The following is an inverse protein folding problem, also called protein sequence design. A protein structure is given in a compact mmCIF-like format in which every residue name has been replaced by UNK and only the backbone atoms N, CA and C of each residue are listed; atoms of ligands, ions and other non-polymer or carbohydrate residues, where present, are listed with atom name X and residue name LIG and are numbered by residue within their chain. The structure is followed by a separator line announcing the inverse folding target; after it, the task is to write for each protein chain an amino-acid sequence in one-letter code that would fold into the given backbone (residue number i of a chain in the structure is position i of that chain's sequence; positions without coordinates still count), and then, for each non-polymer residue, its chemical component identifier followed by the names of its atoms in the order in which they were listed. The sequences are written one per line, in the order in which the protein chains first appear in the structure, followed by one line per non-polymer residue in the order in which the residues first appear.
data_IF_608575290598
#
_entry.id   IF_608575290598
#
_cell.length_a   1.000
_cell.length_b   1.000
_cell.length_c   1.000
_cell.angle_alpha   90.00
_cell.angle_beta   90.00
_cell.angle_gamma   90.00
#
_symmetry.space_group_name_H-M   'P 1'
#
loop_
_entity.id
_entity.type
_entity.pdbx_description
1 polymer ?
#
# COMPACT_ATOMS: atom_id res chain seq x y z
N UNK A 1 -7.79 -22.33 -6.97
CA UNK A 1 -5.88 -22.11 -7.41
C UNK A 1 -5.73 -22.53 -8.77
N UNK A 2 -6.81 -22.55 -9.79
CA UNK A 2 -6.40 -22.20 -11.30
C UNK A 2 -6.00 -21.17 -11.55
N UNK A 3 -6.98 -20.48 -11.42
CA UNK A 3 -6.77 -19.00 -11.89
C UNK A 3 -5.49 -18.44 -11.44
N UNK A 4 -5.18 -18.25 -10.50
CA UNK A 4 -3.89 -17.34 -10.73
C UNK A 4 -2.49 -18.01 -10.85
N UNK A 5 -2.49 -19.69 -11.43
CA UNK A 5 -1.72 -20.07 -11.89
C UNK A 5 -1.79 -19.94 -13.42
N UNK A 6 -3.06 -19.71 -14.02
CA UNK A 6 -3.12 -19.02 -15.24
C UNK A 6 -2.96 -18.12 -15.23
N UNK A 7 -2.69 -16.97 -14.99
CA UNK A 7 -2.79 -15.27 -14.54
C UNK A 7 -0.94 -15.38 -14.55
N UNK A 8 -0.45 -16.14 -13.54
CA UNK A 8 1.24 -16.28 -13.36
C UNK A 8 1.62 -16.39 -15.10
N UNK A 9 1.52 -17.26 -15.66
CA UNK A 9 1.69 -17.55 -16.96
C UNK A 9 0.90 -15.86 -18.41
N UNK A 10 0.12 -15.50 -17.73
CA UNK A 10 -0.56 -14.08 -18.99
C UNK A 10 0.37 -13.73 -19.61
N UNK A 11 0.08 -13.20 -21.20
CA UNK A 11 0.98 -12.53 -21.88
C UNK A 11 1.35 -10.92 -20.96
N UNK A 12 2.88 -10.33 -21.03
CA UNK A 12 3.05 -9.71 -20.86
C UNK A 12 2.59 -8.23 -21.61
N UNK A 13 2.23 -8.12 -22.67
CA UNK A 13 1.19 -7.13 -23.44
C UNK A 13 0.14 -7.28 -23.54
N UNK A 14 -0.62 -6.28 -23.27
CA UNK A 14 -1.81 -5.61 -23.74
C UNK A 14 -2.24 -6.09 -25.39
N UNK A 15 -1.51 -6.34 -25.94
CA UNK A 15 -2.01 -6.26 -27.88
C UNK A 15 -2.68 -7.89 -27.74
N UNK A 16 -2.16 -8.89 -26.86
CA UNK A 16 -2.79 -10.25 -27.05
C UNK A 16 -4.12 -10.42 -26.62
N UNK A 17 -4.64 -9.57 -25.74
CA UNK A 17 -5.93 -9.37 -25.78
C UNK A 17 -6.80 -8.70 -26.66
N UNK A 18 -6.49 -8.03 -27.94
CA UNK A 18 -6.84 -7.40 -28.81
C UNK A 18 -8.26 -6.63 -28.40
N UNK A 19 -9.45 -6.59 -29.29
CA UNK A 19 -10.14 -6.11 -29.01
C UNK A 19 -10.86 -6.60 -27.88
N UNK A 20 -10.85 -7.39 -27.29
CA UNK A 20 -11.40 -7.47 -26.16
C UNK A 20 -10.50 -6.53 -24.49
N UNK A 21 -9.67 -6.23 -24.87
CA UNK A 21 -8.96 -5.32 -23.42
C UNK A 21 -9.84 -4.19 -22.76
N UNK A 22 -10.23 -3.59 -23.61
CA UNK A 22 -11.06 -2.37 -23.37
C UNK A 22 -12.19 -3.18 -22.10
N UNK A 23 -13.15 -3.84 -23.58
CA UNK A 23 -14.16 -4.71 -22.40
C UNK A 23 -13.74 -5.15 -21.28
N UNK A 24 -12.98 -5.91 -21.48
CA UNK A 24 -12.75 -6.28 -19.85
C UNK A 24 -12.23 -5.76 -18.78
N UNK A 25 -11.11 -4.74 -19.18
CA UNK A 25 -10.97 -3.15 -18.60
C UNK A 25 -12.56 -2.89 -17.55
N UNK A 26 -13.24 -2.39 -18.51
CA UNK A 26 -14.50 -1.56 -17.91
C UNK A 26 -14.92 -2.41 -17.11
N UNK A 27 -15.22 -3.81 -17.45
CA UNK A 27 -15.99 -4.77 -16.70
C UNK A 27 -15.84 -5.30 -15.49
N UNK A 28 -14.22 -5.24 -15.04
CA UNK A 28 -13.35 -5.37 -13.54
C UNK A 28 -13.67 -4.26 -13.20
N UNK A 29 -14.08 -2.82 -13.48
CA UNK A 29 -14.10 -1.69 -12.33
C UNK A 29 -15.54 -1.63 -11.90
N UNK A 30 -16.46 -2.39 -12.70
CA UNK A 30 -17.90 -2.30 -12.22
C UNK A 30 -18.04 -2.85 -10.60
N UNK A 31 -19.11 -1.93 -10.14
CA UNK A 31 -18.98 -1.77 -8.77
C UNK A 31 -19.49 -3.09 -8.26
N UNK A 32 -20.22 -3.96 -9.07
CA UNK A 32 -21.02 -5.64 -8.95
C UNK A 32 -19.44 -6.45 -8.41
N UNK A 33 -18.37 -5.40 -8.92
CA UNK A 33 -17.28 -6.66 -9.15
C UNK A 33 -15.93 -5.77 -8.06
N UNK A 34 -15.77 -4.67 -8.17
CA UNK A 34 -14.95 -4.17 -7.38
C UNK A 34 -15.35 -4.16 -5.60
N UNK A 35 -16.73 -3.77 -5.72
CA UNK A 35 -18.19 -4.22 -4.57
C UNK A 35 -18.33 -5.18 -3.53
N UNK A 36 -17.57 -6.25 -4.45
CA UNK A 36 -18.52 -7.32 -4.29
C UNK A 36 -18.41 -7.66 -3.30
N UNK A 37 -19.89 -8.12 -2.44
CA UNK A 37 -20.30 -8.69 -0.91
C UNK A 37 -18.99 -10.24 -0.89
N UNK A 38 -18.74 -11.31 -1.97
CA UNK A 38 -17.66 -12.23 -1.68
C UNK A 38 -16.89 -11.74 -1.74
N UNK A 39 -15.93 -12.24 -0.69
CA UNK A 39 -14.29 -11.92 -0.76
C UNK A 39 -13.35 -12.17 -1.25
N UNK A 40 -13.81 -13.61 -1.84
CA UNK A 40 -12.84 -14.07 -2.73
C UNK A 40 -13.31 -13.25 -3.96
N UNK A 41 -14.06 -13.29 -4.48
CA UNK A 41 -14.73 -12.55 -5.82
C UNK A 41 -13.66 -11.05 -5.48
N UNK A 42 -13.91 -10.37 -4.79
CA UNK A 42 -13.60 -8.96 -4.78
C UNK A 42 -11.61 -9.37 -5.01
N UNK A 43 -11.35 -10.31 -3.97
CA UNK A 43 -9.49 -10.38 -3.93
C UNK A 43 -8.99 -10.81 -5.47
N UNK A 44 -10.14 -12.00 -6.26
CA UNK A 44 -9.50 -12.38 -7.60
C UNK A 44 -9.73 -11.12 -8.22
N UNK A 45 -10.50 -10.38 -8.39
CA UNK A 45 -10.66 -9.03 -9.30
C UNK A 45 -9.85 -8.07 -9.01
N UNK A 46 -9.38 -8.14 -7.83
CA UNK A 46 -7.64 -7.04 -7.17
C UNK A 46 -6.67 -8.28 -7.88
N UNK A 47 -6.76 -9.16 -7.92
CA UNK A 47 -5.88 -10.37 -8.76
C UNK A 47 -5.47 -9.44 -10.27
N UNK A 48 -6.73 -10.02 -10.74
CA UNK A 48 -6.65 -9.71 -12.44
C UNK A 48 -6.57 -8.25 -12.53
N UNK A 49 -6.72 -6.78 -11.74
CA UNK A 49 -6.61 -5.31 -11.90
C UNK A 49 -5.32 -5.20 -12.10
N UNK A 50 -4.48 -5.81 -10.75
CA UNK A 50 -3.03 -5.45 -11.01
C UNK A 50 -2.80 -6.20 -12.25
N UNK A 51 -2.95 -7.21 -12.60
CA UNK A 51 -1.77 -7.86 -14.09
C UNK A 51 -2.86 -7.25 -15.12
N UNK A 52 -3.81 -6.79 -15.44
CA UNK A 52 -4.17 -6.11 -16.15
C UNK A 52 -3.52 -4.67 -16.47
N UNK A 53 -3.53 -4.15 -14.87
CA UNK A 53 -2.75 -2.50 -15.14
C UNK A 53 -1.36 -2.92 -15.33
N UNK A 54 -0.68 -4.30 -15.43
CA UNK A 54 0.63 -4.75 -15.46
C UNK A 54 0.78 -4.82 -17.06
N UNK A 55 0.29 -4.85 -17.65
CA UNK A 55 -0.10 -5.58 -19.39
C UNK A 55 -0.20 -3.95 -20.08
N UNK A 56 -1.26 -2.96 -19.29
CA UNK A 56 -0.98 -1.37 -19.48
C UNK A 56 -0.09 -0.84 -19.52
N UNK A 57 0.90 -0.79 -18.59
CA UNK A 57 2.02 -0.28 -17.85
C UNK A 57 2.53 0.52 -19.27
N UNK A 58 3.32 1.51 -19.23
CA UNK A 58 3.44 2.49 -18.46
C UNK A 58 1.90 3.11 -18.33
N UNK A 59 0.99 2.89 -19.35
CA UNK A 59 -0.12 3.89 -19.31
C UNK A 59 -1.38 2.85 -19.09
N UNK A 60 -2.02 3.80 -18.10
CA UNK A 60 -3.49 3.04 -17.48
C UNK A 60 -4.64 3.13 -18.02
N UNK A 61 -5.51 2.00 -18.46
CA UNK A 61 -6.78 2.19 -19.17
C UNK A 61 -7.45 3.12 -18.29
N UNK A 62 -7.64 3.62 -17.08
CA UNK A 62 -8.72 4.02 -16.35
C UNK A 62 -8.48 5.49 -16.04
N UNK A 63 -9.53 6.37 -15.95
CA UNK A 63 -9.36 7.65 -15.09
C UNK A 63 -9.22 7.68 -13.59
N UNK A 64 -9.25 9.06 -13.37
CA UNK A 64 -8.72 9.04 -11.82
C UNK A 64 -9.90 8.61 -10.98
N UNK A 65 -10.76 8.76 -11.03
CA UNK A 65 -12.32 8.00 -10.01
C UNK A 65 -12.06 6.30 -10.21
N UNK A 66 -11.72 6.30 -11.21
CA UNK A 66 -11.39 4.51 -12.11
C UNK A 66 -10.67 4.20 -10.85
N UNK A 67 -9.28 4.51 -11.10
CA UNK A 67 -8.11 4.48 -10.17
C UNK A 67 -8.15 4.52 -8.79
N UNK A 68 -8.96 5.30 -8.51
CA UNK A 68 -9.35 5.37 -6.78
C UNK A 68 -9.50 4.17 -6.45
N UNK A 69 -10.67 3.52 -7.23
CA UNK A 69 -12.18 2.77 -6.88
C UNK A 69 -10.78 1.07 -6.85
N UNK A 70 -9.83 1.29 -7.75
CA UNK A 70 -8.42 0.30 -7.90
C UNK A 70 -7.91 -0.11 -6.91
N UNK A 71 -7.26 1.19 -6.26
CA UNK A 71 -6.11 1.76 -5.39
C UNK A 71 -7.20 1.35 -3.84
N UNK A 72 -8.15 1.44 -3.83
CA UNK A 72 -8.97 1.07 -2.37
C UNK A 72 -8.86 -0.47 -2.20
N UNK A 73 -9.31 -1.03 -3.50
CA UNK A 73 -9.42 -2.69 -3.65
C UNK A 73 -8.06 -3.04 -3.23
N UNK A 74 -7.25 -2.36 -3.98
CA UNK A 74 -5.64 -2.88 -3.85
C UNK A 74 -5.35 -3.42 -1.66
N UNK A 75 -5.19 -1.89 -1.78
CA UNK A 75 -4.73 -1.63 -0.29
C UNK A 75 -5.78 -2.78 0.82
N UNK A 76 -7.24 -2.92 0.27
CA UNK A 76 -7.78 -3.91 0.89
C UNK A 76 -7.52 -5.31 0.90
N UNK A 77 -6.92 -5.34 -0.62
CA UNK A 77 -5.94 -6.93 -0.50
C UNK A 77 -4.81 -6.82 0.17
N UNK A 78 -3.82 -5.99 -0.06
CA UNK A 78 -2.66 -5.97 0.64
C UNK A 78 -2.61 -6.19 2.14
N UNK A 79 -3.58 -4.95 2.34
CA UNK A 79 -3.96 -5.81 3.87
C UNK A 79 -4.28 -7.09 4.73
N UNK A 80 -4.77 -7.79 4.03
CA UNK A 80 -4.99 -9.18 4.00
C UNK A 80 -3.92 -10.32 4.10
N UNK A 81 -2.57 -9.36 3.61
CA UNK A 81 -1.48 -10.32 4.27
C UNK A 81 -0.86 -10.46 5.51
N UNK A 82 -1.13 -9.51 6.45
CA UNK A 82 -1.37 -9.91 8.27
C UNK A 82 -1.91 -10.89 8.64
N UNK A 83 -2.97 -11.91 7.79
CA UNK A 83 -3.33 -13.42 7.58
C UNK A 83 -2.51 -14.65 7.09
N UNK A 84 -1.50 -14.75 7.71
CA UNK A 84 -0.85 -15.58 6.77
C UNK A 84 -1.52 -17.23 6.88
N UNK A 85 -2.33 -17.08 7.92
CA UNK A 85 -3.04 -18.68 7.93
C UNK A 85 -4.12 -18.54 7.03
N UNK A 86 -4.70 -18.06 6.23
CA UNK A 86 -5.97 -17.43 5.38
C UNK A 86 -5.21 -18.86 3.82
N UNK A 87 -6.27 -19.59 3.68
CA UNK A 87 -6.25 -19.89 2.35
C UNK A 87 -5.59 -18.99 0.78
N UNK A 88 -6.32 -17.71 1.28
CA UNK A 88 -6.36 -16.55 0.18
C UNK A 88 -4.47 -15.86 0.31
N UNK A 89 -3.83 -16.29 1.08
CA UNK A 89 -2.45 -15.45 1.45
C UNK A 89 -1.38 -15.79 0.57
N UNK A 90 -1.96 -17.03 -0.31
CA UNK A 90 -0.95 -16.43 -1.82
C UNK A 90 -1.16 -15.42 -2.46
N UNK A 91 -2.73 -15.09 -2.92
CA UNK A 91 -3.41 -14.54 -4.02
C UNK A 91 -2.70 -12.89 -3.30
N UNK A 92 -2.80 -12.71 -2.01
CA UNK A 92 -2.24 -11.32 -1.60
C UNK A 92 -1.00 -11.28 -2.04
N UNK A 93 0.12 -12.36 -2.12
CA UNK A 93 1.11 -12.01 -2.07
C UNK A 93 1.47 -11.48 -2.88
N UNK A 94 0.75 -12.79 -4.70
CA UNK A 94 1.04 -12.25 -5.59
C UNK A 94 0.55 -10.49 -6.75
N UNK A 95 -0.33 -10.15 -5.72
CA UNK A 95 -1.01 -9.12 -5.34
C UNK A 95 0.28 -7.85 -5.26
N UNK A 96 0.98 -7.94 -4.49
CA UNK A 96 1.99 -7.41 -3.77
C UNK A 96 2.96 -7.64 -4.60
N UNK A 97 3.63 -8.65 -5.28
CA UNK A 97 4.45 -8.77 -6.21
C UNK A 97 4.45 -7.75 -7.43
N UNK A 98 2.81 -8.10 -7.93
CA UNK A 98 2.60 -6.83 -9.45
C UNK A 98 2.48 -5.27 -8.61
N UNK A 99 2.21 -4.82 -7.73
CA UNK A 99 2.24 -3.58 -7.17
C UNK A 99 3.95 -3.49 -7.34
N UNK A 100 4.33 -4.36 -6.53
CA UNK A 100 6.19 -3.69 -6.37
C UNK A 100 6.56 -3.81 -7.85
N UNK A 101 6.36 -4.77 -8.79
CA UNK A 101 7.17 -4.97 -9.99
C UNK A 101 6.65 -3.77 -10.63
N UNK A 102 5.65 -3.21 -11.00
CA UNK A 102 5.17 -2.06 -11.83
C UNK A 102 5.09 -0.50 -11.10
N UNK A 103 5.75 -0.77 -9.92
CA UNK A 103 5.75 0.66 -8.89
C UNK A 103 4.28 1.30 -8.89
N UNK A 104 3.83 0.47 -8.55
CA UNK A 104 2.24 1.60 -8.46
C UNK A 104 1.75 2.52 -7.76
N UNK A 105 2.88 2.42 -7.12
CA UNK A 105 3.02 3.82 -5.87
C UNK A 105 3.12 5.20 -6.87
N UNK A 106 3.78 5.00 -7.86
CA UNK A 106 3.59 6.17 -8.91
C UNK A 106 2.57 6.88 -9.12
N UNK A 107 1.49 6.16 -9.71
CA UNK A 107 0.59 6.11 -10.31
C UNK A 107 -0.59 6.67 -8.70
N UNK A 108 -0.34 6.82 -8.29
CA UNK A 108 -0.92 6.93 -6.48
C UNK A 108 -0.39 8.09 -6.12
N UNK A 109 0.99 8.53 -6.17
CA UNK A 109 1.40 9.76 -5.73
C UNK A 109 0.78 11.00 -7.02
N UNK A 110 0.70 10.36 -8.11
CA UNK A 110 -0.31 11.44 -9.40
C UNK A 110 -1.21 11.39 -9.09
N UNK A 111 -1.94 10.72 -8.27
CA UNK A 111 -3.28 10.79 -8.46
C UNK A 111 -3.82 12.14 -7.68
N UNK A 112 -3.04 12.31 -6.58
CA UNK A 112 -3.31 13.49 -5.47
C UNK A 112 -4.59 13.47 -4.95
N UNK A 113 -4.26 11.74 -3.93
CA UNK A 113 -5.51 11.53 -3.01
C UNK A 113 -5.08 11.24 -1.89
N UNK A 114 -4.76 12.50 -0.64
CA UNK A 114 -3.88 11.74 0.59
C UNK A 114 -4.48 11.21 1.48
N UNK A 115 -5.77 10.78 1.77
CA UNK A 115 -6.49 9.64 2.31
C UNK A 115 -6.22 8.13 1.77
N UNK A 116 -6.34 8.40 -0.10
CA UNK A 116 -6.22 6.85 -0.58
C UNK A 116 -4.38 6.62 0.09
N UNK A 117 -3.46 7.46 -0.25
CA UNK A 117 -2.26 7.57 -0.54
C UNK A 117 -2.32 7.07 0.99
N UNK A 118 -3.03 7.48 2.32
CA UNK A 118 -2.40 6.52 3.48
C UNK A 118 -3.16 5.61 3.76
N UNK A 119 -4.37 5.15 3.10
CA UNK A 119 -5.11 3.69 3.41
C UNK A 119 -3.93 2.84 2.56
N UNK A 120 -3.18 3.14 1.53
CA UNK A 120 -2.28 2.39 1.07
C UNK A 120 -1.41 1.98 1.44
N UNK A 121 -0.68 2.83 1.95
CA UNK A 121 0.63 2.83 3.19
C UNK A 121 0.13 2.14 3.80
N UNK A 122 -0.36 2.35 5.25
CA UNK A 122 -1.06 1.88 6.14
C UNK A 122 -1.38 0.31 6.30
N UNK A 123 -1.95 -0.09 4.94
CA UNK A 123 -2.34 -1.51 4.58
C UNK A 123 -0.96 -1.86 4.10
N UNK A 124 0.22 -1.79 3.73
CA UNK A 124 1.25 -2.15 3.37
C UNK A 124 1.96 -2.24 4.97
N UNK A 125 2.15 -0.64 5.72
CA UNK A 125 2.73 -1.22 6.71
C UNK A 125 2.57 -2.27 7.85
N UNK A 126 1.04 -2.50 7.64
CA UNK A 126 0.67 -3.40 8.67
C UNK A 126 0.69 -4.58 8.07
N UNK A 127 0.82 -5.32 7.14
CA UNK A 127 0.98 -6.28 6.41
C UNK A 127 1.93 -6.85 6.91
N UNK A 128 3.35 -6.69 7.17
CA UNK A 128 4.15 -7.53 8.22
C UNK A 128 3.91 -7.87 9.44
N UNK A 129 3.92 -8.73 9.60
CA UNK A 129 4.01 -9.45 10.88
C UNK A 129 5.25 -10.50 11.09
N UNK A 130 5.28 -11.13 12.30
CA UNK A 130 6.32 -11.37 12.68
C UNK A 130 6.25 -13.02 11.80
N UNK A 131 5.08 -13.45 11.69
CA UNK A 131 4.42 -14.96 10.95
C UNK A 131 5.03 -14.86 9.37
N UNK A 132 4.91 -13.84 9.08
CA UNK A 132 5.05 -13.37 7.33
C UNK A 132 6.05 -12.74 6.81
N UNK A 133 6.98 -12.15 7.79
CA UNK A 133 8.46 -11.31 7.53
C UNK A 133 9.22 -11.68 6.44
N UNK A 134 9.55 -13.07 6.00
CA UNK A 134 10.43 -13.38 5.23
C UNK A 134 9.76 -13.48 3.97
N UNK A 135 8.27 -13.52 3.63
CA UNK A 135 7.76 -13.41 2.66
C UNK A 135 7.22 -12.43 1.95
N UNK A 136 6.95 -11.35 2.85
CA UNK A 136 6.54 -10.03 2.25
C UNK A 136 7.24 -8.97 2.72
N UNK A 137 8.42 -8.67 3.70
CA UNK A 137 9.42 -7.61 3.99
C UNK A 137 9.82 -6.83 3.19
N UNK A 138 11.11 -7.67 2.32
CA UNK A 138 11.87 -7.23 0.59
C UNK A 138 10.39 -6.14 0.11
N UNK A 139 9.49 -6.95 -0.29
CA UNK A 139 8.71 -6.19 -0.93
C UNK A 139 8.16 -5.12 -0.65
N UNK A 140 7.09 -5.15 0.76
CA UNK A 140 6.85 -4.08 1.23
C UNK A 140 8.27 -2.90 1.59
N UNK A 141 8.69 -3.01 1.37
CA UNK A 141 10.00 -2.02 1.97
C UNK A 141 10.37 -1.38 0.25
N UNK A 142 10.36 -2.18 -0.09
CA UNK A 142 10.27 -1.37 -1.89
C UNK A 142 9.50 -0.80 -2.12
N UNK A 143 8.44 -1.20 -2.08
CA UNK A 143 7.23 0.00 -2.50
C UNK A 143 6.91 0.68 -1.29
N UNK A 144 6.89 0.76 0.08
CA UNK A 144 7.19 1.99 1.01
C UNK A 144 8.13 2.59 1.04
N UNK A 145 9.03 2.19 0.28
CA UNK A 145 10.66 3.16 0.34
C UNK A 145 10.15 4.18 -0.98
N UNK A 146 9.81 4.16 -2.30
CA UNK A 146 9.93 4.34 -3.67
C UNK A 146 8.56 5.08 -2.98
N UNK A 147 7.58 5.09 -2.80
CA UNK A 147 6.25 5.82 -2.15
C UNK A 147 6.87 7.36 -1.02
N UNK A 148 7.67 6.90 -0.27
CA UNK A 148 8.22 7.96 0.33
C UNK A 148 9.50 8.79 -0.26
N UNK A 149 9.92 8.33 -1.03
CA UNK A 149 11.36 8.95 -1.98
C UNK A 149 10.39 9.79 -2.63
N UNK A 150 9.29 9.61 -3.49
CA UNK A 150 8.36 10.12 -4.65
C UNK A 150 7.60 10.83 -4.06
N UNK A 151 7.05 11.00 -2.57
CA UNK A 151 6.16 11.70 -2.33
C UNK A 151 7.08 13.24 -1.47
N UNK A 152 8.72 13.28 -1.92
CA UNK A 152 9.44 14.11 -1.22
C UNK A 152 9.27 15.31 -2.77
N UNK A 153 8.60 16.29 -2.07
CA UNK A 153 9.09 17.81 -3.20
C UNK A 153 7.54 18.13 -3.71
N UNK A 154 6.95 18.85 -3.41
CA UNK A 154 5.54 19.47 -3.88
C UNK A 154 4.75 19.48 -3.19
N UNK A 155 3.31 19.50 -3.17
CA UNK A 155 1.95 19.39 -2.20
C UNK A 155 2.34 18.41 -1.28
N UNK A 156 2.93 17.16 -2.13
CA UNK A 156 2.79 16.07 -1.25
C UNK A 156 3.74 15.92 -0.32
N UNK A 157 4.62 16.83 0.58
CA UNK A 157 5.04 17.06 1.60
C UNK A 157 4.17 17.03 2.78
N UNK A 158 3.07 17.73 2.90
CA UNK A 158 1.97 17.71 3.47
C UNK A 158 1.31 16.61 4.50
N UNK A 159 1.34 15.79 3.10
CA UNK A 159 0.30 14.33 3.18
C UNK A 159 2.01 13.02 3.87
N UNK A 160 3.02 13.34 3.17
CA UNK A 160 4.24 12.96 4.44
C UNK A 160 4.16 13.48 5.92
N UNK A 161 3.89 14.34 6.41
CA UNK A 161 4.40 15.12 7.52
C UNK A 161 2.86 15.03 8.01
N UNK A 162 1.64 14.46 7.20
CA UNK A 162 0.55 14.72 8.70
C UNK A 162 0.14 12.77 8.35
N UNK A 163 0.08 12.30 7.67
CA UNK A 163 -0.51 11.08 7.34
C UNK A 163 0.55 9.97 7.11
N UNK A 164 1.62 10.35 6.66
CA UNK A 164 2.81 8.48 7.00
C UNK A 164 3.85 8.67 7.87
N UNK A 165 4.09 9.89 8.11
CA UNK A 165 4.76 10.24 9.56
C UNK A 165 4.32 9.54 10.70
N UNK A 166 3.43 9.92 10.98
CA UNK A 166 2.59 9.27 12.41
C UNK A 166 2.57 8.16 12.33
N UNK A 167 2.55 7.42 10.84
CA UNK A 167 2.28 6.15 10.82
C UNK A 167 3.64 5.37 10.80
N UNK A 168 4.36 5.36 10.53
CA UNK A 168 5.88 5.42 10.52
C UNK A 168 7.00 5.65 12.13
N UNK A 169 6.26 6.42 13.22
CA UNK A 169 6.45 6.91 14.35
C UNK A 169 5.66 5.64 15.32
N UNK A 170 4.31 5.33 15.03
CA UNK A 170 3.87 4.71 15.65
C UNK A 170 4.34 3.02 15.90
N UNK A 171 3.94 2.82 14.66
CA UNK A 171 5.15 1.81 13.92
C UNK A 171 6.29 1.27 14.87
N UNK A 172 7.18 2.43 15.21
CA UNK A 172 8.66 2.70 15.81
C UNK A 172 8.18 1.69 17.01
N UNK A 173 7.61 2.84 17.95
CA UNK A 173 6.95 2.87 19.44
C UNK A 173 6.17 1.67 19.71
N UNK A 174 5.18 0.97 18.83
CA UNK A 174 4.14 0.11 19.28
C UNK A 174 3.13 0.18 19.77
N UNK A 175 2.15 -0.26 19.81
CA UNK A 175 0.96 -0.43 21.23
C UNK A 175 1.40 -1.07 22.31
N UNK A 176 1.47 -0.24 23.28
CA UNK A 176 1.90 -0.98 24.57
C UNK A 176 3.04 -1.78 24.91
N UNK A 177 3.20 -2.02 26.54
CA UNK A 177 3.98 -3.13 27.10
C UNK A 177 3.34 -4.76 26.46
N UNK A 178 3.93 -5.09 25.68
CA UNK A 178 4.65 -7.07 25.42
C UNK A 178 4.20 -6.98 23.84
N UNK A 179 3.67 -6.25 23.30
CA UNK A 179 3.54 -7.13 21.77
C UNK A 179 3.36 -6.25 20.64
N UNK A 180 4.47 -5.26 20.54
CA UNK A 180 4.87 -4.85 19.08
C UNK A 180 5.38 -6.00 18.19
N UNK A 181 5.05 -6.15 17.00
CA UNK A 181 4.88 -7.33 16.48
C UNK A 181 7.01 -6.91 15.47
N UNK A 182 7.88 -7.49 15.89
CA UNK A 182 9.46 -7.15 15.96
C UNK A 182 9.23 -6.82 14.43
N UNK A 183 8.85 -7.25 13.47
CA UNK A 183 9.39 -7.05 12.06
C UNK A 183 8.52 -5.75 11.41
N UNK A 184 7.16 -5.29 12.02
CA UNK A 184 6.89 -3.90 11.76
C UNK A 184 7.56 -3.07 12.10
N UNK A 185 8.14 -2.88 13.23
CA UNK A 185 9.21 -1.95 14.09
C UNK A 185 10.50 -1.83 13.06
N UNK A 186 11.27 -3.00 12.70
CA UNK A 186 12.31 -3.27 11.99
C UNK A 186 12.33 -2.59 10.67
N UNK A 187 10.37 -2.63 10.13
CA UNK A 187 10.54 -2.68 8.49
C UNK A 187 10.23 -0.84 8.75
N UNK A 188 9.78 -0.19 9.71
CA UNK A 188 9.51 1.25 10.25
C UNK A 188 11.18 1.68 10.02
N UNK A 189 11.72 1.22 10.58
CA UNK A 189 13.27 1.33 11.27
C UNK A 189 14.18 1.37 10.02
N UNK A 190 13.76 0.22 8.89
CA UNK A 190 14.45 0.42 7.94
C UNK A 190 14.12 1.33 6.93
N UNK A 191 12.75 1.45 6.48
CA UNK A 191 12.67 2.87 5.75
C UNK A 191 12.94 4.12 6.04
N UNK A 192 13.05 4.60 7.67
CA UNK A 192 13.81 5.69 7.65
C UNK A 192 15.02 5.85 7.54
N UNK A 193 15.53 4.74 7.66
CA UNK A 193 16.85 4.37 7.49
C UNK A 193 17.41 4.56 5.78
N UNK A 194 16.69 4.10 4.54
CA UNK A 194 16.55 4.06 3.61
C UNK A 194 15.80 5.63 3.10
N UNK A 195 14.85 6.43 3.79
CA UNK A 195 14.16 7.53 3.33
C UNK A 195 14.57 8.59 4.21
N UNK A 196 16.04 8.77 4.81
CA UNK A 196 16.41 9.84 5.29
C UNK A 196 16.30 11.06 4.99
N UNK A 197 16.74 11.38 3.08
CA UNK A 197 16.63 12.42 3.15
C UNK A 197 15.01 13.24 3.00
N UNK A 198 13.82 12.68 2.52
CA UNK A 198 12.74 13.20 3.00
C UNK A 198 12.65 13.16 4.21
N UNK A 199 12.82 12.51 5.35
CA UNK A 199 12.31 12.25 5.97
C UNK A 199 12.83 13.15 7.94
N UNK A 200 14.53 13.17 7.28
CA UNK A 200 15.13 14.23 8.66
C UNK A 200 14.46 15.27 8.69
N UNK A 201 13.97 16.60 7.96
CA UNK A 201 13.61 17.30 8.23
C UNK A 201 12.08 17.70 9.30
N UNK A 202 11.23 16.66 8.36
CA UNK A 202 10.25 16.18 9.31
C UNK A 202 10.18 15.90 10.76
N UNK A 203 11.52 14.99 10.82
CA UNK A 203 11.73 14.16 11.93
C UNK A 203 12.63 15.45 13.01
N UNK A 204 13.35 16.25 12.54
CA UNK A 204 13.81 17.38 13.70
C UNK A 204 12.35 18.14 13.94
N UNK A 205 11.76 18.59 12.77
CA UNK A 205 10.53 19.75 13.52
C UNK A 205 9.46 18.50 14.39
N UNK A 206 9.57 17.79 14.61
CA UNK A 206 8.62 16.73 15.45
C UNK A 206 9.31 16.26 17.30
N UNK A 207 10.37 16.46 16.67
CA UNK A 207 11.90 16.30 17.88
C UNK A 207 11.83 18.08 18.90
N UNK A 208 11.68 19.26 17.67
CA UNK A 208 11.38 20.16 18.35
C UNK A 208 10.41 20.74 19.20
N UNK A 209 9.32 20.31 18.87
CA UNK A 209 7.44 20.15 18.95
C UNK A 209 7.47 19.63 20.05
N UNK A 210 8.37 18.24 20.04
CA UNK A 210 8.44 17.43 21.15
C UNK A 210 8.94 18.52 22.68
N UNK A 211 10.54 18.54 22.15
CA UNK A 211 11.01 19.43 23.36
C UNK A 211 10.37 20.46 23.67
N UNK A 212 9.47 21.21 22.94
CA UNK A 212 8.75 22.55 23.10
C UNK A 212 7.71 22.20 24.07
N UNK A 213 7.58 21.27 24.03
CA UNK A 213 6.00 20.70 25.22
C UNK A 213 4.98 21.54 23.87
N UNK A 214 5.23 21.61 23.01
CA UNK A 214 3.94 21.68 22.22
C UNK A 214 3.18 20.61 21.13
N UNK A 215 3.79 19.28 21.53
CA UNK A 215 3.17 18.16 21.09
C UNK A 215 3.00 17.12 22.12
N UNK A 216 2.94 16.18 22.93
CA UNK A 216 2.64 15.12 23.44
C UNK A 216 2.87 13.93 22.73
N UNK A 217 3.44 12.52 23.69
CA UNK A 217 3.84 11.38 22.68
C UNK A 217 1.74 10.64 22.48
N UNK A 218 0.90 11.36 23.44
CA UNK A 218 0.05 10.90 23.44
C UNK A 218 -1.00 11.28 22.09
N UNK A 219 -0.67 12.56 21.83
CA UNK A 219 -1.41 13.56 20.69
C UNK A 219 -0.73 12.78 19.31
N UNK A 220 0.36 12.27 19.62
CA UNK A 220 1.05 11.76 18.41
C UNK A 220 -0.09 10.48 18.34
N UNK A 221 -0.06 9.79 18.96
CA UNK A 221 -0.39 8.16 19.02
C UNK A 221 -1.61 8.06 18.89
N UNK A 222 -2.83 9.31 19.55
CA UNK A 222 -3.99 9.64 19.11
C UNK A 222 -4.41 9.73 17.01
N UNK A 223 -3.26 10.76 17.14
CA UNK A 223 -3.41 11.20 15.73
C UNK A 223 -2.79 10.04 14.74
N UNK A 224 -2.40 8.84 15.25
CA UNK A 224 -1.80 8.07 14.34
C UNK A 224 -2.40 7.09 14.30
N UNK A 225 -3.26 6.93 15.62
CA UNK A 225 -4.38 5.59 15.92
C UNK A 225 -5.97 6.24 14.69
N UNK A 226 -5.96 7.74 14.47
CA UNK A 226 -7.25 7.80 14.11
C UNK A 226 -6.86 7.58 12.25
N UNK A 227 -5.68 7.88 11.68
CA UNK A 227 -4.85 7.21 10.58
C UNK A 227 -5.54 6.14 10.15
N UNK A 228 -4.94 4.80 11.26
CA UNK A 228 -5.07 3.40 11.24
C UNK A 228 -6.50 2.90 10.94
N UNK A 229 -7.46 3.68 12.19
CA UNK A 229 -8.65 2.70 11.81
C UNK A 229 -10.02 3.68 11.49
N UNK A 230 -9.50 4.30 10.10
CA UNK A 230 -10.68 4.70 9.70
C UNK A 230 -10.44 3.80 7.95
#
# INVERSE_FOLDING_TARGET
MHLSTMLESAPHEVSVLGKHAAALAAALVQPSIVGHADKDVKLYAACCLAYLLRMYAPDTPYDDMQLREVFQLLSWALSRLALPGAPTFRICQTVLQLVEQVKFYLVLVDLDAPELLATFFNALLNAVTDSNAEEVEYSVTECLGGLLEESEGGEGGEVLDQELLPALLLALVGEGEGQAGGSRRRLAQRLLQRCERPLRPLLQRVASQLLAGSCSRKELAARASDILFQ
#
